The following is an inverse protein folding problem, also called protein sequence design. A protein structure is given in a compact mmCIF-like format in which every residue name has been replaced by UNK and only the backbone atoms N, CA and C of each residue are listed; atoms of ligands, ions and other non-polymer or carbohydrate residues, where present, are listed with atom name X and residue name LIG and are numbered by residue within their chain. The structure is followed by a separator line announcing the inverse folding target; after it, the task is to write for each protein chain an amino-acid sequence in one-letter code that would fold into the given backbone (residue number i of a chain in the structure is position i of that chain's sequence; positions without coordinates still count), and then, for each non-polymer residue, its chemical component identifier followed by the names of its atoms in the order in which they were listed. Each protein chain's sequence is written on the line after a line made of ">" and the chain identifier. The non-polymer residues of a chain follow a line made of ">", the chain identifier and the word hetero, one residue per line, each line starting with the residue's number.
data_IF_653086654019
#
_entry.id   IF_653086654019
#
_cell.length_a   1.000
_cell.length_b   1.000
_cell.length_c   1.000
_cell.angle_alpha   90.00
_cell.angle_beta   90.00
_cell.angle_gamma   90.00
#
_symmetry.space_group_name_H-M   'P 1'
#
loop_
_entity.id
_entity.type
_entity.pdbx_description
1 polymer ?
#
# COMPACT_ATOMS: atom_id res chain seq x y z
N UNK A 1 -10.50 -9.29 20.75
CA UNK A 1 -10.61 -9.20 19.27
C UNK A 1 -9.25 -8.90 19.19
N UNK A 2 -8.05 -9.27 18.94
CA UNK A 2 -6.92 -8.34 19.04
C UNK A 2 -6.80 -7.73 17.26
N UNK A 3 -7.45 -6.19 17.22
CA UNK A 3 -7.28 -5.48 16.26
C UNK A 3 -5.79 -5.37 16.13
N UNK A 4 -5.86 -6.23 15.15
CA UNK A 4 -4.37 -6.49 14.22
C UNK A 4 -4.14 -5.23 13.67
N UNK A 5 -3.03 -4.48 13.58
CA UNK A 5 -2.98 -2.96 12.54
C UNK A 5 -2.54 -3.38 11.20
N UNK A 6 -3.64 -3.37 10.41
CA UNK A 6 -3.36 -3.94 9.43
C UNK A 6 -2.97 -2.70 8.69
N UNK A 7 -2.06 -2.93 7.71
CA UNK A 7 -1.12 -1.97 7.00
C UNK A 7 -2.35 -1.46 5.83
N UNK A 8 -2.13 -0.62 5.09
CA UNK A 8 -2.86 0.48 3.74
C UNK A 8 -2.44 -0.49 2.52
N UNK A 9 -3.93 -0.74 2.02
CA UNK A 9 -3.52 -1.35 0.59
C UNK A 9 -4.40 -0.42 0.07
N UNK A 10 -3.65 -0.09 -1.45
CA UNK A 10 -4.46 0.92 -2.37
C UNK A 10 -4.03 0.18 -3.81
N UNK A 11 -5.01 1.05 -4.79
CA UNK A 11 -4.93 0.29 -6.03
C UNK A 11 -4.76 1.32 -6.85
N UNK A 12 -4.04 1.35 -7.90
CA UNK A 12 -3.38 2.33 -8.55
C UNK A 12 -3.25 1.88 -10.44
N UNK A 13 -3.94 2.60 -11.18
CA UNK A 13 -4.37 2.20 -12.68
C UNK A 13 -2.93 2.82 -13.34
N UNK A 14 -2.11 3.16 -12.61
CA UNK A 14 -0.93 3.54 -13.80
C UNK A 14 0.24 3.46 -13.18
N UNK A 15 1.32 2.79 -14.02
CA UNK A 15 3.04 2.30 -13.55
C UNK A 15 3.73 3.41 -13.12
N UNK A 16 2.99 4.98 -13.79
CA UNK A 16 3.75 5.97 -13.52
C UNK A 16 3.80 6.63 -11.78
N UNK A 17 2.28 6.59 -11.61
CA UNK A 17 1.43 6.69 -10.19
C UNK A 17 2.21 5.82 -9.18
N UNK A 18 2.32 4.34 -9.37
CA UNK A 18 2.81 3.40 -8.65
C UNK A 18 4.23 3.32 -8.56
N UNK A 19 5.15 3.98 -9.53
CA UNK A 19 6.13 4.58 -9.27
C UNK A 19 6.81 5.49 -8.38
N UNK A 20 5.93 6.77 -8.45
CA UNK A 20 5.98 7.19 -7.60
C UNK A 20 5.93 7.32 -5.87
N UNK A 21 4.97 6.54 -5.97
CA UNK A 21 4.33 5.71 -4.46
C UNK A 21 5.62 4.84 -3.90
N UNK A 22 6.18 3.78 -4.74
CA UNK A 22 7.30 2.93 -4.52
C UNK A 22 8.31 3.38 -3.89
N UNK A 23 8.67 5.01 -4.83
CA UNK A 23 9.74 6.07 -3.78
C UNK A 23 9.35 6.94 -2.76
N UNK A 24 8.03 6.69 -2.46
CA UNK A 24 7.66 7.36 -1.06
C UNK A 24 7.82 5.82 0.23
N UNK A 25 8.40 4.92 -0.40
CA UNK A 25 8.45 4.06 0.58
C UNK A 25 7.39 2.94 0.74
N UNK A 26 6.45 2.80 -0.11
CA UNK A 26 5.15 2.15 -0.73
C UNK A 26 5.68 0.56 -1.26
N UNK A 27 5.45 -0.26 -1.25
CA UNK A 27 5.74 -1.51 -1.53
C UNK A 27 4.65 -2.43 -2.41
N UNK A 28 5.36 -2.49 -3.65
CA UNK A 28 4.34 -3.61 -4.06
C UNK A 28 3.91 -4.78 -3.72
N UNK A 29 2.50 -4.90 -3.86
CA UNK A 29 1.84 -6.21 -3.55
C UNK A 29 1.89 -7.02 -5.12
N UNK A 30 0.95 -6.88 -5.10
CA UNK A 30 0.36 -7.56 -6.83
C UNK A 30 0.15 -6.80 -7.92
N UNK A 31 0.23 -7.12 -9.02
CA UNK A 31 -0.59 -6.19 -9.96
C UNK A 31 -1.31 -7.27 -10.63
N UNK A 32 -2.88 -6.65 -10.73
CA UNK A 32 -3.77 -7.61 -11.52
C UNK A 32 -4.35 -6.98 -12.93
N UNK A 33 -4.73 -7.92 -13.80
CA UNK A 33 -5.86 -7.28 -14.38
C UNK A 33 -7.02 -6.36 -13.81
N UNK A 34 -7.62 -5.54 -14.83
CA UNK A 34 -8.39 -4.63 -14.17
C UNK A 34 -9.43 -3.89 -15.00
N UNK A 35 -10.02 -3.29 -15.05
CA UNK A 35 -11.21 -2.54 -15.68
C UNK A 35 -10.78 -1.66 -15.29
N UNK A 36 -10.63 -0.35 -16.40
CA UNK A 36 -9.86 1.55 -16.33
C UNK A 36 -10.68 1.89 -16.84
N UNK A 37 -10.93 2.70 -16.71
CA UNK A 37 -11.92 3.97 -17.85
C UNK A 37 -10.68 5.00 -18.09
N UNK A 38 -10.18 4.83 -19.30
CA UNK A 38 -9.23 5.45 -19.97
C UNK A 38 -9.70 6.72 -20.97
N UNK A 39 -9.85 7.88 -20.98
CA UNK A 39 -10.84 8.80 -21.80
C UNK A 39 -11.77 8.51 -22.27
N UNK A 40 -12.69 8.07 -21.23
CA UNK A 40 -14.11 7.49 -21.38
C UNK A 40 -14.77 6.40 -22.02
N UNK A 41 -13.24 5.63 -22.49
CA UNK A 41 -13.42 4.45 -22.80
C UNK A 41 -12.78 3.40 -21.98
N UNK A 42 -13.71 2.22 -21.57
CA UNK A 42 -13.42 1.22 -21.38
C UNK A 42 -12.12 0.44 -21.56
N UNK A 43 -11.26 0.48 -21.27
CA UNK A 43 -10.02 -0.49 -21.35
C UNK A 43 -9.78 -1.74 -20.23
N UNK A 44 -8.94 -2.70 -20.85
CA UNK A 44 -8.76 -3.51 -19.70
C UNK A 44 -6.90 -3.34 -19.35
N UNK A 45 -6.10 -2.75 -18.40
CA UNK A 45 -5.14 -2.85 -18.01
C UNK A 45 -4.45 -3.30 -16.91
N UNK A 46 -3.20 -3.59 -16.38
CA UNK A 46 -2.93 -3.61 -14.95
C UNK A 46 -3.06 -2.51 -14.51
N UNK A 47 -3.77 -3.33 -12.86
CA UNK A 47 -4.00 -2.55 -11.61
C UNK A 47 -2.91 -3.25 -10.34
N UNK A 48 -2.25 -1.81 -10.05
CA UNK A 48 -0.79 -2.22 -9.38
C UNK A 48 -1.21 -1.84 -7.75
N UNK A 49 -1.14 -2.95 -7.11
CA UNK A 49 -1.78 -2.79 -5.61
C UNK A 49 -0.51 -3.38 -4.63
N UNK A 50 -0.79 -1.58 -4.12
CA UNK A 50 0.77 -1.16 -3.07
C UNK A 50 0.30 -1.35 -1.52
N UNK A 51 0.93 -1.66 -0.50
CA UNK A 51 0.96 -2.13 0.43
C UNK A 51 2.04 -0.90 1.36
N UNK A 52 1.30 -0.29 2.11
CA UNK A 52 2.17 0.13 3.40
C UNK A 52 2.17 -0.56 4.94
N UNK A 53 2.73 -0.90 5.11
CA UNK A 53 3.05 -1.06 6.55
C UNK A 53 2.49 0.03 7.37
N UNK A 54 1.68 0.01 8.95
CA UNK A 54 1.58 0.91 9.76
C UNK A 54 3.02 1.34 10.56
N UNK A 55 3.32 2.90 10.45
CA UNK A 55 4.59 2.63 11.17
C UNK A 55 4.49 2.30 12.72
N UNK A 56 5.42 1.53 12.78
CA UNK A 56 5.38 0.90 14.16
C UNK A 56 6.07 1.96 14.90
N UNK A 57 5.38 2.48 15.82
CA UNK A 57 6.08 3.14 16.95
C UNK A 57 6.68 2.11 17.83
N UNK A 58 7.75 2.47 18.12
CA UNK A 58 8.52 1.45 18.92
C UNK A 58 7.71 1.39 20.26
N UNK A 59 7.28 0.39 20.58
CA UNK A 59 6.53 0.05 21.80
C UNK A 59 7.68 0.20 22.85
N UNK A 60 7.88 1.53 23.71
CA UNK A 60 9.11 2.23 24.42
C UNK A 60 9.57 0.98 25.53
N UNK A 61 10.06 -0.11 24.79
CA UNK A 61 10.68 -1.30 25.74
C UNK A 61 11.05 -0.74 26.94
N UNK A 62 11.92 0.18 27.05
CA UNK A 62 12.79 1.34 28.28
C UNK A 62 11.62 1.75 29.13
N UNK A 63 9.99 1.38 29.07
CA UNK A 63 9.51 2.12 29.93
C UNK A 63 8.96 0.93 30.59
N UNK A 64 8.46 -0.09 30.16
CA UNK A 64 7.90 -1.61 30.47
C UNK A 64 8.52 -2.18 31.49
N UNK A 65 10.28 -2.36 31.27
CA UNK A 65 11.40 -2.73 32.06
C UNK A 65 11.76 -1.53 33.33
N UNK A 66 11.69 -1.37 34.26
CA UNK A 66 11.80 -0.32 34.90
C UNK A 66 13.02 -0.68 35.65
N UNK A 67 14.46 0.31 35.69
CA UNK A 67 15.32 0.13 36.10
C UNK A 67 15.42 0.56 37.49
#
# INVERSE_FOLDING_TARGET
>A
MQLHEVGTLIEIPTPEAASMLIAEGWTLVAIIPGERHDQGQKAVGPIYVLGKRPELQPTNWKAMVGE
#
